data_IF_853415391875
#
_entry.id   IF_853415391875
#
_cell.length_a   1.000
_cell.length_b   1.000
_cell.length_c   1.000
_cell.angle_alpha   90.00
_cell.angle_beta   90.00
_cell.angle_gamma   90.00
#
_symmetry.space_group_name_H-M   'P 1'
#
loop_
_entity.id
_entity.type
_entity.pdbx_description
1 polymer ?
#
# COMPACT_ATOMS: atom_id res chain seq x y z
N UNK A 1 -17.67 19.93 7.98
CA UNK A 1 -16.93 19.92 9.42
C UNK A 1 -15.61 19.93 9.03
N UNK A 2 -14.69 20.91 9.51
CA UNK A 2 -13.74 20.81 9.71
C UNK A 2 -13.30 19.83 11.11
N UNK A 3 -12.59 19.13 10.50
CA UNK A 3 -12.19 17.97 12.09
C UNK A 3 -10.91 18.86 13.16
N UNK A 4 -11.52 19.17 13.97
CA UNK A 4 -10.41 19.95 15.09
C UNK A 4 -9.31 18.89 15.52
N UNK A 5 -8.57 18.85 14.62
CA UNK A 5 -7.28 17.70 14.92
C UNK A 5 -5.89 18.77 15.90
N UNK A 6 -6.19 18.45 17.02
CA UNK A 6 -4.97 19.14 18.40
C UNK A 6 -4.39 18.30 19.23
N UNK A 7 -3.10 18.64 19.29
CA UNK A 7 -2.64 17.90 20.24
C UNK A 7 -3.05 18.77 21.26
N UNK A 8 -3.40 18.23 22.08
CA UNK A 8 -4.32 19.12 23.64
C UNK A 8 -2.68 18.57 24.62
N UNK A 9 -1.87 17.82 24.31
CA UNK A 9 -1.03 17.93 25.64
C UNK A 9 -0.22 18.72 26.05
N UNK A 10 -0.34 20.36 25.45
CA UNK A 10 -0.23 21.54 26.08
C UNK A 10 -0.88 22.54 25.79
N UNK A 11 -2.27 21.97 26.38
CA UNK A 11 -3.39 23.19 26.86
C UNK A 11 -3.78 24.16 25.75
N UNK A 12 -3.14 24.23 24.45
CA UNK A 12 -3.38 24.95 22.94
C UNK A 12 -3.85 24.02 21.69
N UNK A 13 -4.01 24.24 21.12
CA UNK A 13 -4.71 23.65 19.63
C UNK A 13 -3.16 23.87 18.69
N UNK A 14 -2.46 22.81 18.39
CA UNK A 14 -1.50 22.59 17.64
C UNK A 14 -1.88 22.10 16.06
N UNK A 15 -1.82 22.55 14.93
CA UNK A 15 -2.04 21.03 14.05
C UNK A 15 -1.34 20.08 13.93
N UNK A 16 -1.72 18.80 13.58
CA UNK A 16 -1.15 17.66 13.06
C UNK A 16 -0.41 18.21 12.18
N UNK A 17 0.76 18.30 12.29
CA UNK A 17 2.10 18.33 11.32
C UNK A 17 2.95 16.92 11.01
N UNK A 18 3.16 16.78 9.87
CA UNK A 18 4.03 16.09 9.04
C UNK A 18 4.67 15.72 7.81
N UNK A 19 5.44 14.83 7.93
CA UNK A 19 6.11 14.79 5.65
C UNK A 19 5.01 13.57 5.42
N UNK A 20 4.40 13.55 4.39
CA UNK A 20 4.31 12.63 2.88
C UNK A 20 5.57 12.32 2.06
N UNK A 21 5.84 10.82 1.84
CA UNK A 21 7.01 11.11 1.17
C UNK A 21 6.34 10.27 -0.34
N UNK A 22 6.80 10.52 -1.23
CA UNK A 22 6.90 10.11 -2.30
C UNK A 22 7.77 10.08 -3.46
N UNK A 23 8.09 9.04 -4.11
CA UNK A 23 8.90 8.56 -5.30
C UNK A 23 8.63 9.49 -6.69
N UNK A 24 9.78 10.08 -6.58
CA UNK A 24 9.47 11.15 -8.15
C UNK A 24 9.29 10.53 -9.63
N UNK A 25 9.74 9.47 -9.77
CA UNK A 25 9.69 8.12 -10.51
C UNK A 25 8.47 8.34 -11.34
N UNK A 26 7.56 8.52 -11.07
CA UNK A 26 6.50 8.71 -11.38
C UNK A 26 5.32 9.74 -11.64
N UNK A 27 5.04 10.44 -12.63
CA UNK A 27 4.40 11.95 -12.40
C UNK A 27 2.65 11.33 -12.02
N UNK A 28 2.22 10.33 -12.19
CA UNK A 28 0.34 10.25 -11.57
C UNK A 28 0.79 9.61 -10.05
N UNK A 29 2.16 9.37 -9.61
CA UNK A 29 2.11 9.15 -8.32
C UNK A 29 2.32 10.37 -7.86
N UNK A 30 3.09 11.29 -7.98
CA UNK A 30 3.34 13.18 -7.60
C UNK A 30 1.78 13.18 -7.46
N UNK A 31 1.52 13.53 -8.27
CA UNK A 31 -0.11 14.35 -8.49
C UNK A 31 -0.81 13.42 -7.38
N UNK A 32 -1.17 12.39 -7.23
CA UNK A 32 -2.25 11.65 -6.73
C UNK A 32 -1.65 12.06 -5.10
N UNK A 33 -0.33 11.46 -4.61
CA UNK A 33 0.05 12.26 -3.10
C UNK A 33 0.15 13.88 -2.97
N UNK A 34 0.25 14.43 -4.00
CA UNK A 34 0.07 16.08 -3.95
C UNK A 34 -1.39 16.35 -3.50
N UNK A 35 -2.49 15.45 -4.39
CA UNK A 35 -4.23 15.68 -4.11
C UNK A 35 -4.27 15.30 -2.84
N UNK A 36 -3.71 14.11 -2.05
CA UNK A 36 -4.24 13.69 -0.81
C UNK A 36 -3.58 14.75 0.39
N UNK A 37 -2.21 15.30 0.17
CA UNK A 37 -1.77 16.06 1.01
C UNK A 37 -2.84 16.82 1.22
N UNK A 38 -3.53 18.05 0.16
CA UNK A 38 -3.78 18.91 -0.54
C UNK A 38 -5.50 18.79 0.51
N UNK A 39 -6.06 17.61 -0.02
CA UNK A 39 -7.28 17.19 0.91
C UNK A 39 -7.03 17.49 2.73
N UNK A 40 -6.19 16.64 3.05
CA UNK A 40 -5.85 16.85 4.34
C UNK A 40 -5.65 17.74 5.09
N UNK A 41 -4.38 18.85 4.19
CA UNK A 41 -4.48 20.39 4.68
C UNK A 41 -5.80 20.97 4.66
N UNK A 42 -6.79 20.60 3.53
CA UNK A 42 -8.02 21.56 3.83
C UNK A 42 -9.05 20.98 4.80
N UNK A 43 -8.64 19.62 5.76
CA UNK A 43 -9.04 19.42 6.57
C UNK A 43 -8.67 19.81 8.26
N UNK A 44 -7.54 20.25 8.36
CA UNK A 44 -6.67 20.72 8.96
C UNK A 44 -5.19 20.23 9.41
N UNK A 45 -4.90 19.38 8.84
CA UNK A 45 -3.62 18.81 8.56
C UNK A 45 -2.87 20.33 8.27
N UNK A 46 -1.38 20.08 8.73
CA UNK A 46 -0.20 20.82 8.46
C UNK A 46 0.63 19.83 7.39
N UNK A 47 0.78 19.08 6.24
CA UNK A 47 1.40 18.34 5.98
C UNK A 47 2.16 18.70 4.43
N UNK A 48 3.64 18.28 3.92
CA UNK A 48 4.00 18.69 3.64
C UNK A 48 4.58 17.50 2.79
N UNK A 49 4.66 18.14 1.24
CA UNK A 49 4.87 16.52 0.52
C UNK A 49 6.70 16.66 0.10
N UNK A 50 7.33 15.70 0.69
CA UNK A 50 8.47 15.34 -0.20
C UNK A 50 8.84 14.66 -1.12
N UNK A 51 9.00 14.88 -1.88
CA UNK A 51 9.22 14.35 -3.71
C UNK A 51 10.74 14.43 -3.73
N UNK A 52 11.27 12.37 -4.06
CA UNK A 52 12.30 12.25 -3.62
C UNK A 52 12.27 11.33 -5.08
N UNK A 53 13.70 11.08 -5.11
CA UNK A 53 14.50 9.93 -6.18
C UNK A 53 14.43 8.76 -5.26
N UNK A 54 14.45 7.70 -6.71
CA UNK A 54 14.07 5.93 -6.31
C UNK A 54 15.32 5.86 -5.27
N UNK A 55 16.50 6.01 -4.97
CA UNK A 55 17.48 6.05 -4.26
C UNK A 55 17.76 6.38 -2.50
N UNK A 56 16.83 7.79 -3.02
CA UNK A 56 16.73 8.51 -1.91
C UNK A 56 15.26 7.70 -0.91
N UNK A 57 14.54 7.52 -1.66
CA UNK A 57 12.86 7.09 -1.27
C UNK A 57 13.30 5.96 -0.77
N UNK A 58 14.19 4.86 -1.23
CA UNK A 58 14.19 3.70 -0.26
C UNK A 58 15.16 4.09 0.57
N UNK A 59 16.08 4.62 0.61
CA UNK A 59 16.89 4.93 2.05
C UNK A 59 15.78 5.82 2.91
N UNK A 60 15.04 6.38 2.93
CA UNK A 60 14.47 7.22 3.93
C UNK A 60 13.59 6.23 4.24
N UNK A 61 12.66 5.28 4.07
CA UNK A 61 11.35 4.14 4.05
C UNK A 61 12.45 3.15 5.30
N UNK A 62 13.98 2.87 4.81
CA UNK A 62 14.60 2.07 5.39
C UNK A 62 14.98 2.58 6.84
N UNK A 63 14.85 3.91 6.59
CA UNK A 63 15.47 4.81 8.10
C UNK A 63 14.18 4.98 8.88
N UNK A 64 12.87 4.95 8.25
CA UNK A 64 11.83 5.29 8.95
C UNK A 64 11.51 6.90 8.66
N UNK A 65 12.66 7.86 8.30
CA UNK A 65 12.25 9.09 8.15
C UNK A 65 10.75 9.74 7.36
N UNK A 66 9.78 9.52 7.66
CA UNK A 66 8.74 10.01 6.96
C UNK A 66 7.71 9.63 7.99
N UNK A 67 6.36 10.17 8.22
CA UNK A 67 5.08 10.11 8.97
C UNK A 67 4.05 9.33 7.62
N UNK A 68 3.79 10.10 6.73
CA UNK A 68 3.29 8.94 6.01
C UNK A 68 4.42 8.73 4.64
N UNK A 69 3.84 7.65 3.87
CA UNK A 69 4.17 7.59 2.57
C UNK A 69 2.81 6.92 1.43
N UNK A 70 3.42 7.05 -0.02
CA UNK A 70 2.50 7.06 -0.87
C UNK A 70 3.34 6.09 -1.57
N UNK A 71 3.41 4.69 -1.69
CA UNK A 71 3.71 4.04 -2.58
C UNK A 71 2.59 3.30 -3.35
N UNK A 72 3.50 1.75 -3.98
CA UNK A 72 2.95 1.12 -4.92
C UNK A 72 3.67 -0.20 -4.70
N UNK A 73 3.12 -1.27 -4.53
CA UNK A 73 3.07 -2.73 -3.94
C UNK A 73 2.46 -3.65 -4.94
N UNK A 74 3.52 -4.41 -5.38
CA UNK A 74 2.69 -5.74 -5.90
C UNK A 74 2.20 -7.20 -5.10
N UNK A 75 0.99 -6.87 -4.68
CA UNK A 75 0.62 -8.05 -3.41
C UNK A 75 0.89 -9.28 -4.12
N UNK A 76 1.02 -10.69 -3.68
CA UNK A 76 1.28 -11.76 -4.25
C UNK A 76 -0.75 -12.14 -4.40
N UNK A 77 -1.06 -13.33 -5.23
CA UNK A 77 -2.45 -13.63 -5.70
C UNK A 77 -3.04 -14.03 -4.68
N UNK A 78 -2.74 -14.43 -3.10
CA UNK A 78 -3.34 -14.76 -2.15
C UNK A 78 -3.79 -13.23 -1.16
N UNK A 79 -3.31 -12.45 -1.99
CA UNK A 79 -3.26 -10.87 -0.97
C UNK A 79 -2.85 -11.30 0.56
N UNK A 80 -1.38 -11.53 0.51
CA UNK A 80 -0.80 -11.77 1.53
C UNK A 80 -0.37 -10.71 1.73
N UNK A 81 -0.94 -10.05 3.30
CA UNK A 81 -0.29 -8.78 3.53
C UNK A 81 0.62 -8.82 4.79
N UNK A 82 1.37 -10.11 5.57
CA UNK A 82 2.26 -10.27 6.19
C UNK A 82 3.56 -9.48 6.41
N UNK A 83 4.02 -9.40 5.13
CA UNK A 83 4.97 -9.18 4.55
C UNK A 83 5.19 -6.89 5.37
N UNK A 84 3.96 -7.19 5.51
CA UNK A 84 3.84 -5.27 6.19
C UNK A 84 4.01 -4.82 7.50
N UNK A 85 3.98 -6.48 8.19
CA UNK A 85 3.61 -6.28 9.28
C UNK A 85 4.78 -6.91 10.07
N UNK A 86 5.26 -8.17 9.62
CA UNK A 86 6.50 -9.37 9.92
C UNK A 86 7.72 -8.19 10.41
N UNK A 87 8.53 -8.33 11.63
CA UNK A 87 9.96 -8.02 11.67
C UNK A 87 10.45 -8.15 10.81
N UNK A 88 11.52 -7.14 10.43
CA UNK A 88 12.34 -7.50 9.28
C UNK A 88 11.53 -7.85 8.18
N UNK A 89 10.14 -7.57 7.96
CA UNK A 89 9.28 -7.64 6.63
C UNK A 89 10.34 -7.06 5.21
N UNK A 90 9.97 -7.15 4.39
CA UNK A 90 10.62 -6.33 3.37
C UNK A 90 8.96 -4.78 2.83
N UNK A 91 8.49 -5.18 3.67
CA UNK A 91 7.95 -4.07 3.09
C UNK A 91 6.64 -3.60 5.03
N UNK A 92 7.82 -3.89 5.77
CA UNK A 92 7.56 -3.17 7.29
C UNK A 92 8.55 -2.21 7.27
N UNK A 93 8.30 -1.05 6.77
CA UNK A 93 8.95 -0.16 6.97
C UNK A 93 8.32 1.51 8.15
N UNK A 94 9.49 1.45 9.11
CA UNK A 94 8.73 2.66 10.04
C UNK A 94 8.16 1.64 11.71
N UNK A 95 7.43 1.88 12.18
CA UNK A 95 6.39 1.71 13.11
C UNK A 95 5.30 0.33 12.85
N UNK A 96 5.72 -0.12 11.47
CA UNK A 96 4.53 -1.03 10.95
C UNK A 96 4.80 -2.48 11.57
N UNK A 97 5.95 -2.95 12.13
CA UNK A 97 6.03 -4.30 12.47
C UNK A 97 4.95 -4.71 13.91
N UNK A 98 4.51 -5.49 13.51
CA UNK A 98 3.42 -5.77 14.44
C UNK A 98 3.29 -7.03 14.53
N UNK A 99 2.80 -7.82 15.27
CA UNK A 99 3.01 -9.35 15.49
C UNK A 99 1.63 -10.07 15.24
N UNK A 100 0.94 -9.14 16.23
CA UNK A 100 -0.30 -9.56 16.15
C UNK A 100 -1.61 -9.62 15.06
N UNK A 101 -0.57 -8.44 14.00
CA UNK A 101 -1.20 -7.98 12.82
C UNK A 101 -0.81 -9.01 11.83
N UNK A 102 0.53 -9.53 11.87
CA UNK A 102 1.00 -10.74 11.14
C UNK A 102 0.01 -11.92 11.38
N UNK A 103 0.07 -12.49 12.71
CA UNK A 103 -0.67 -13.91 12.90
C UNK A 103 -2.70 -13.08 12.25
N UNK A 104 -2.87 -12.32 12.51
CA UNK A 104 -4.24 -11.79 11.64
C UNK A 104 -3.85 -12.63 10.53
N UNK A 105 -3.09 -11.65 9.74
CA UNK A 105 -2.71 -12.12 8.38
C UNK A 105 -2.60 -13.73 7.95
N UNK A 106 -1.74 -13.88 8.82
CA UNK A 106 -1.55 -15.80 8.59
C UNK A 106 -2.96 -16.61 8.79
N UNK A 107 -3.76 -16.53 10.17
CA UNK A 107 -5.33 -16.81 10.16
C UNK A 107 -6.57 -16.45 9.16
N UNK A 108 -6.25 -15.25 8.33
CA UNK A 108 -6.99 -14.67 7.14
C UNK A 108 -6.55 -15.98 6.08
N UNK A 109 -5.72 -16.25 5.77
CA UNK A 109 -4.98 -16.98 4.76
C UNK A 109 -5.46 -18.41 5.14
N UNK A 110 -5.31 -18.87 6.44
CA UNK A 110 -5.67 -20.24 6.81
C UNK A 110 -7.31 -20.20 6.66
N UNK A 111 -8.47 -19.45 7.39
CA UNK A 111 -9.43 -19.91 7.21
C UNK A 111 -10.53 -19.09 6.12
N UNK A 112 -9.94 -19.31 4.73
CA UNK A 112 -10.97 -19.20 3.64
C UNK A 112 -11.23 -17.66 3.63
N UNK A 113 -11.01 -16.85 4.29
CA UNK A 113 -12.06 -15.36 3.83
C UNK A 113 -12.62 -15.07 5.07
N UNK A 114 -12.28 -15.72 6.07
CA UNK A 114 -12.94 -15.15 7.51
C UNK A 114 -11.44 -13.93 7.84
N UNK A 115 -11.71 -12.82 7.20
CA UNK A 115 -11.12 -11.74 7.69
C UNK A 115 -11.34 -10.44 8.15
N UNK A 116 -12.64 -10.50 9.19
CA UNK A 116 -12.92 -9.59 10.01
C UNK A 116 -12.19 -9.07 10.80
N UNK A 117 -11.60 -9.49 11.77
CA UNK A 117 -10.82 -9.37 12.78
C UNK A 117 -9.35 -8.36 11.74
N UNK A 118 -9.10 -9.33 10.89
CA UNK A 118 -8.04 -8.54 10.28
C UNK A 118 -8.52 -6.50 9.95
N UNK A 119 -9.61 -6.62 8.99
CA UNK A 119 -10.33 -5.67 8.46
C UNK A 119 -10.28 -4.73 9.52
N UNK A 120 -11.14 -4.93 10.79
CA UNK A 120 -11.48 -4.57 11.89
C UNK A 120 -10.14 -3.45 12.42
N UNK A 121 -8.69 -4.15 12.52
CA UNK A 121 -7.71 -3.80 13.03
C UNK A 121 -7.24 -2.71 11.88
N UNK A 122 -6.58 -3.14 11.08
CA UNK A 122 -6.24 -2.28 9.18
C UNK A 122 -7.43 -1.07 9.71
N UNK A 123 -8.10 -0.89 9.48
CA UNK A 123 -9.22 0.05 9.80
C UNK A 123 -9.21 0.91 10.76
N UNK A 124 -9.47 0.15 12.06
CA UNK A 124 -9.15 0.86 13.33
C UNK A 124 -7.75 1.47 13.54
N UNK A 125 -6.63 0.83 13.05
CA UNK A 125 -5.13 1.43 13.54
C UNK A 125 -4.73 2.60 12.25
N UNK A 126 -5.34 2.20 11.03
CA UNK A 126 -4.75 3.26 9.53
C UNK A 126 -3.44 2.58 9.68
N UNK A 127 -3.08 1.78 9.58
CA UNK A 127 -1.94 1.47 9.16
C UNK A 127 -1.39 1.41 7.45
N UNK A 128 -2.39 1.42 7.07
CA UNK A 128 -2.44 1.13 5.13
C UNK A 128 -3.99 1.49 4.89
N UNK A 129 -4.22 2.19 4.03
CA UNK A 129 -4.98 3.41 3.34
C UNK A 129 -4.95 2.55 2.04
N UNK A 130 -5.80 1.97 1.31
CA UNK A 130 -5.81 1.52 -0.20
C UNK A 130 -6.03 2.26 -1.01
N UNK A 131 -5.19 3.18 -1.89
CA UNK A 131 -6.46 4.47 -2.66
C UNK A 131 -6.66 3.96 -3.80
N UNK A 132 -6.08 3.18 -4.63
CA UNK A 132 -6.14 1.95 -6.05
C UNK A 132 -5.76 0.77 -6.10
N UNK A 133 -6.33 0.21 -6.96
CA UNK A 133 -5.84 -1.33 -7.50
C UNK A 133 -5.94 -1.11 -9.15
N UNK A 134 -4.72 -1.56 -9.37
CA UNK A 134 -4.17 -1.46 -10.94
C UNK A 134 -4.09 -3.05 -11.41
N UNK A 135 -5.13 -2.96 -12.47
CA UNK A 135 -5.17 -4.13 -13.18
C UNK A 135 -3.83 -4.50 -14.33
N UNK A 136 -3.36 -5.81 -14.59
CA UNK A 136 -2.17 -5.62 -14.94
C UNK A 136 -2.73 -6.81 -16.61
N UNK A 137 -2.03 -5.78 -17.20
CA UNK A 137 -2.12 -6.23 -19.01
C UNK A 137 -1.44 -6.85 -19.22
N UNK A 138 -1.80 -7.36 -19.24
CA UNK A 138 -1.02 -8.99 -20.57
C UNK A 138 -0.67 -9.42 -21.70
N UNK A 139 0.17 -8.67 -22.66
CA UNK A 139 0.44 -8.73 -23.83
C UNK A 139 0.51 -10.00 -24.64
N UNK A 140 0.19 -10.89 -25.37
CA UNK A 140 0.52 -11.85 -25.84
C UNK A 140 -0.14 -11.63 -27.33
N UNK A 141 0.93 -12.76 -28.09
CA UNK A 141 1.02 -13.06 -29.13
C UNK A 141 -0.18 -13.53 -29.86
N UNK A 142 -0.73 -13.43 -31.06
CA UNK A 142 -2.75 -13.65 -31.27
C UNK A 142 -2.40 -15.44 -31.43
N UNK A 143 -3.25 -15.97 -30.52
CA UNK A 143 -3.34 -17.52 -30.57
C UNK A 143 -2.32 -17.97 -29.69
N UNK A 144 -1.84 -17.11 -29.17
CA UNK A 144 -0.33 -17.93 -28.10
C UNK A 144 -0.84 -18.23 -26.80
N UNK A 145 -1.80 -17.73 -26.35
CA UNK A 145 -2.84 -18.36 -25.21
C UNK A 145 -3.91 -18.07 -25.22
N UNK A 146 -4.29 -19.12 -24.72
CA UNK A 146 -6.10 -19.83 -24.64
C UNK A 146 -6.91 -19.05 -23.94
N UNK A 147 -6.55 -19.01 -22.68
CA UNK A 147 -7.43 -18.45 -22.12
C UNK A 147 -6.69 -17.01 -21.43
N UNK A 148 -6.62 -15.77 -20.87
CA UNK A 148 -5.65 -15.00 -20.36
C UNK A 148 -6.43 -14.78 -18.74
N UNK A 149 -7.81 -15.19 -18.74
CA UNK A 149 -8.28 -15.11 -17.13
C UNK A 149 -7.49 -15.89 -16.33
N UNK A 150 -6.69 -16.81 -16.38
CA UNK A 150 -5.95 -17.67 -15.47
C UNK A 150 -4.38 -16.62 -15.59
N UNK A 151 -4.54 -15.17 -15.18
CA UNK A 151 -3.46 -13.89 -14.98
C UNK A 151 -2.77 -14.24 -13.39
N UNK A 152 -3.80 -15.08 -12.73
CA UNK A 152 -2.78 -15.24 -11.49
C UNK A 152 -1.96 -16.71 -11.41
N UNK A 153 -2.09 -17.36 -12.12
CA UNK A 153 -1.63 -18.73 -12.56
C UNK A 153 -0.08 -18.58 -13.19
N UNK A 154 0.25 -17.64 -12.95
CA UNK A 154 1.55 -17.37 -13.54
C UNK A 154 2.72 -17.93 -13.61
N UNK A 155 2.55 -19.44 -12.98
CA UNK A 155 3.60 -20.92 -12.46
C UNK A 155 2.95 -21.74 -13.68
N UNK A 156 1.45 -21.79 -13.87
CA UNK A 156 1.17 -22.56 -14.70
C UNK A 156 1.96 -23.11 -16.03
N UNK A 157 2.22 -23.87 -16.75
CA UNK A 157 3.00 -24.08 -17.82
C UNK A 157 1.91 -23.77 -19.22
N UNK A 158 1.58 -22.62 -19.58
CA UNK A 158 0.76 -22.14 -20.80
C UNK A 158 0.75 -23.42 -21.70
N UNK A 159 -0.41 -24.23 -22.01
CA UNK A 159 -0.25 -25.09 -23.15
C UNK A 159 -0.89 -24.33 -24.35
N UNK A 160 0.35 -24.59 -25.30
CA UNK A 160 0.03 -23.94 -26.70
C UNK A 160 -1.43 -24.42 -27.46
N UNK A 161 -2.34 -23.69 -27.30
CA UNK A 161 -3.80 -24.02 -28.51
C UNK A 161 -3.54 -24.74 -29.27
N UNK A 162 -3.47 -26.19 -29.50
CA UNK A 162 -3.59 -27.42 -30.25
C UNK A 162 -4.79 -26.66 -31.27
N UNK A 163 -4.20 -26.03 -32.39
CA UNK A 163 -5.05 -25.59 -33.53
C UNK A 163 -6.26 -26.84 -33.79
N UNK A 164 -7.13 -27.02 -33.37
CA UNK A 164 -7.97 -28.59 -34.09
C UNK A 164 -8.43 -28.00 -35.91
N UNK A 165 -7.71 -28.56 -36.29
CA UNK A 165 -8.14 -28.69 -38.11
C UNK A 165 -9.49 -29.31 -38.04
#
# INVERSE_FOLDING_TARGET
GVLDLYVTSLGYAVPVSGTMLVCSSSYQRVQTASAIVSALNALGFDLTLKSVDTSEFRQLLALGSFDLYYGEVRLSANFDLSSFFRFGGSLAYGALADNYMENLCHLALANNGNNYNLYERLCGRGYITPVLFKNYAIYTTRGSVADPSGYLDWFLPQHPTTEQE
#
